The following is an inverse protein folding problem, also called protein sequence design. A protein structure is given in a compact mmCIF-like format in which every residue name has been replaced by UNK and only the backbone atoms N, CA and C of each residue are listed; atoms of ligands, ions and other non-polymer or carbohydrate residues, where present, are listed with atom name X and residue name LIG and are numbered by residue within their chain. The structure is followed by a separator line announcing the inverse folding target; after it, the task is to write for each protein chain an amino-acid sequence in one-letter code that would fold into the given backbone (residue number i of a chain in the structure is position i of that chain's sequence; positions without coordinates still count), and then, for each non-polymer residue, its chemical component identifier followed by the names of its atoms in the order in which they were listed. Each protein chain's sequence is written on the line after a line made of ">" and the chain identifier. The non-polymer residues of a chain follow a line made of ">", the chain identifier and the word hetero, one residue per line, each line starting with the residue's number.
data_IF_432118635119
#
_entry.id   IF_432118635119
#
_cell.length_a   1.000
_cell.length_b   1.000
_cell.length_c   1.000
_cell.angle_alpha   90.00
_cell.angle_beta   90.00
_cell.angle_gamma   90.00
#
_symmetry.space_group_name_H-M   'P 1'
#
loop_
_entity.id
_entity.type
_entity.pdbx_description
1 polymer ?
#
# COMPACT_ATOMS: atom_id res chain seq x y z
N UNK A 1 -1.72 -27.83 3.81
CA UNK A 1 -0.81 -28.05 2.99
C UNK A 1 0.38 -27.90 3.26
N UNK A 2 1.35 -29.25 3.62
CA UNK A 2 2.77 -29.03 4.18
C UNK A 2 3.53 -27.36 3.48
N UNK A 3 4.25 -26.90 3.86
CA UNK A 3 5.07 -26.31 3.99
C UNK A 3 6.46 -26.66 4.25
N UNK A 4 7.14 -26.59 3.05
CA UNK A 4 8.87 -26.71 3.74
C UNK A 4 9.40 -25.94 3.90
N UNK A 5 10.06 -25.59 4.69
CA UNK A 5 11.05 -24.10 5.41
C UNK A 5 12.41 -25.31 5.30
N UNK A 6 13.22 -25.21 4.75
CA UNK A 6 14.47 -25.53 4.61
C UNK A 6 15.75 -24.71 5.05
N UNK A 7 16.63 -24.47 5.97
CA UNK A 7 17.76 -24.01 5.92
C UNK A 7 18.51 -24.70 4.97
N UNK A 8 19.24 -23.85 4.05
CA UNK A 8 20.40 -24.43 3.04
C UNK A 8 21.15 -23.36 3.08
N UNK A 9 22.67 -23.52 3.56
CA UNK A 9 23.80 -22.77 3.22
C UNK A 9 23.29 -21.23 4.44
N UNK A 10 22.73 -21.22 5.01
CA UNK A 10 22.44 -20.31 5.55
C UNK A 10 21.15 -19.22 4.98
N UNK A 11 20.73 -19.76 4.59
CA UNK A 11 19.45 -19.45 3.53
C UNK A 11 17.88 -19.75 3.88
N UNK A 12 17.07 -19.18 4.37
CA UNK A 12 15.72 -20.38 4.51
C UNK A 12 15.07 -20.18 3.54
N UNK A 13 14.53 -21.23 2.83
CA UNK A 13 13.90 -21.56 1.86
C UNK A 13 12.26 -22.24 2.30
N UNK A 14 11.44 -21.43 1.35
CA UNK A 14 10.54 -22.14 1.26
C UNK A 14 9.90 -21.84 -0.03
N UNK A 15 9.15 -23.73 -0.04
CA UNK A 15 8.49 -24.53 -0.84
C UNK A 15 7.15 -25.11 -0.83
N UNK A 16 6.60 -24.79 -1.68
CA UNK A 16 5.46 -25.73 -1.27
C UNK A 16 5.19 -26.58 -2.75
N UNK A 17 4.33 -27.58 -2.74
CA UNK A 17 4.09 -28.17 -3.81
C UNK A 17 2.77 -28.28 -3.97
N UNK A 18 1.77 -27.78 -3.82
CA UNK A 18 0.87 -27.61 -4.25
C UNK A 18 -0.24 -26.02 -4.16
N UNK A 19 0.89 -24.98 -4.05
CA UNK A 19 -0.12 -23.54 -3.89
C UNK A 19 -0.61 -23.62 -2.40
N UNK A 20 0.24 -23.77 -1.02
CA UNK A 20 -0.08 -23.74 0.33
C UNK A 20 -0.54 -22.12 0.43
N UNK A 21 -1.51 -21.98 1.14
CA UNK A 21 -2.12 -20.75 1.59
C UNK A 21 -1.40 -20.07 2.41
N UNK A 22 -0.96 -20.98 3.63
CA UNK A 22 -0.65 -20.71 4.62
C UNK A 22 0.36 -21.49 5.58
N UNK A 23 1.34 -20.51 6.19
CA UNK A 23 2.50 -21.39 6.39
C UNK A 23 2.58 -20.61 8.09
N UNK A 24 3.28 -20.85 9.06
CA UNK A 24 3.85 -20.59 10.18
C UNK A 24 5.51 -21.09 10.30
N UNK A 25 6.40 -19.84 10.72
CA UNK A 25 7.55 -20.67 10.56
C UNK A 25 7.94 -19.51 12.23
N UNK A 26 8.40 -21.03 12.86
CA UNK A 26 9.08 -20.72 13.78
C UNK A 26 10.83 -19.86 14.03
N UNK A 27 10.92 -18.94 14.35
CA UNK A 27 12.86 -18.57 14.42
C UNK A 27 12.83 -19.25 15.79
N UNK A 28 13.54 -20.16 15.86
CA UNK A 28 14.29 -20.83 17.11
C UNK A 28 15.89 -20.40 17.61
N UNK A 29 16.93 -19.93 16.66
CA UNK A 29 17.78 -19.43 17.03
C UNK A 29 17.91 -18.04 17.03
N UNK A 30 18.50 -16.62 18.18
CA UNK A 30 18.81 -15.57 18.49
C UNK A 30 20.11 -15.39 17.47
N UNK A 31 19.26 -14.58 16.17
CA UNK A 31 20.78 -14.23 15.28
C UNK A 31 22.04 -14.10 15.91
N UNK A 32 21.85 -12.98 16.57
CA UNK A 32 22.90 -12.58 17.41
C UNK A 32 23.32 -11.22 17.86
N UNK A 33 24.70 -11.42 18.67
CA UNK A 33 24.62 -10.73 20.23
C UNK A 33 25.01 -9.42 20.40
N UNK A 34 25.20 -9.01 19.32
CA UNK A 34 25.50 -7.92 19.32
C UNK A 34 24.68 -6.67 18.49
N UNK A 35 23.55 -6.99 18.56
CA UNK A 35 21.99 -6.30 17.98
C UNK A 35 21.09 -6.64 19.28
N UNK A 36 21.84 -6.11 20.24
CA UNK A 36 20.75 -6.26 21.40
C UNK A 36 19.12 -5.92 21.22
N UNK A 37 19.35 -4.79 20.46
CA UNK A 37 17.77 -3.73 20.00
C UNK A 37 17.29 -4.60 19.18
N UNK A 38 17.80 -5.70 18.58
CA UNK A 38 17.23 -6.27 17.83
C UNK A 38 17.32 -7.93 17.30
N UNK A 39 17.11 -8.31 18.88
CA UNK A 39 16.91 -10.14 18.67
C UNK A 39 16.10 -10.48 18.42
N UNK A 40 15.88 -11.78 17.57
CA UNK A 40 14.85 -12.38 17.40
C UNK A 40 14.28 -12.93 18.77
N UNK A 41 13.11 -13.35 18.77
CA UNK A 41 12.18 -14.46 20.19
C UNK A 41 12.88 -15.94 19.52
N UNK A 42 13.23 -16.86 19.89
CA UNK A 42 13.73 -18.05 19.27
C UNK A 42 11.86 -18.78 19.57
N UNK A 43 11.17 -18.21 19.84
CA UNK A 43 10.09 -18.49 20.37
C UNK A 43 8.73 -17.65 19.37
N UNK A 44 9.25 -16.79 18.75
CA UNK A 44 8.42 -16.10 17.65
C UNK A 44 7.79 -17.12 16.24
N UNK A 45 6.66 -16.82 15.96
CA UNK A 45 6.24 -16.99 14.94
C UNK A 45 5.80 -15.95 13.41
N UNK A 46 6.08 -16.19 12.39
CA UNK A 46 5.84 -15.65 10.79
C UNK A 46 4.96 -16.68 10.37
N UNK A 47 4.09 -15.72 10.31
CA UNK A 47 2.46 -16.56 9.22
C UNK A 47 3.44 -15.17 8.04
N UNK A 48 3.30 -16.74 7.17
CA UNK A 48 3.57 -17.10 5.38
C UNK A 48 2.27 -17.47 4.94
N UNK A 49 1.48 -16.55 4.06
CA UNK A 49 0.67 -17.49 2.78
C UNK A 49 1.46 -17.45 1.69
N UNK A 50 1.46 -18.40 1.07
CA UNK A 50 2.21 -18.95 -0.67
C UNK A 50 0.60 -18.84 -1.12
N UNK A 51 0.76 -18.29 -2.64
CA UNK A 51 -0.08 -17.76 -3.63
C UNK A 51 0.14 -18.10 -4.75
N UNK A 52 0.17 -18.49 -5.95
CA UNK A 52 -1.14 -19.47 -6.32
C UNK A 52 -0.33 -20.89 -5.93
N UNK A 53 0.30 -20.80 -6.85
CA UNK A 53 0.87 -22.47 -7.17
C UNK A 53 1.59 -23.63 -6.33
N UNK A 54 2.15 -22.76 -5.44
CA UNK A 54 2.96 -23.12 -4.53
C UNK A 54 4.45 -23.62 -5.10
N UNK A 55 4.73 -24.11 -6.20
CA UNK A 55 5.79 -24.63 -6.64
C UNK A 55 6.95 -23.37 -6.72
N UNK A 56 6.96 -22.52 -6.55
CA UNK A 56 8.01 -21.08 -6.61
C UNK A 56 8.69 -21.54 -5.62
N UNK A 57 9.96 -21.33 -5.13
CA UNK A 57 10.80 -20.83 -3.97
C UNK A 57 11.20 -19.65 -3.93
N UNK A 58 10.72 -19.39 -2.52
CA UNK A 58 11.08 -18.01 -1.96
C UNK A 58 12.79 -18.07 -1.15
N UNK A 59 13.19 -17.28 -1.08
CA UNK A 59 14.63 -17.37 -0.34
C UNK A 59 14.67 -16.20 1.09
N UNK A 60 14.14 -16.94 2.16
CA UNK A 60 14.52 -15.98 2.70
C UNK A 60 15.91 -15.75 3.22
N UNK A 61 16.59 -14.58 3.05
CA UNK A 61 17.70 -14.51 2.95
C UNK A 61 18.33 -13.95 4.41
N UNK A 62 19.05 -14.48 5.13
CA UNK A 62 20.74 -14.55 5.77
C UNK A 62 22.05 -14.25 4.85
N UNK A 63 22.34 -12.86 4.97
CA UNK A 63 23.19 -12.05 4.76
C UNK A 63 24.36 -13.12 4.84
N UNK A 64 25.24 -13.56 3.99
CA UNK A 64 26.08 -14.09 3.82
C UNK A 64 27.98 -14.09 4.17
N UNK A 65 28.41 -14.37 3.45
CA UNK A 65 30.05 -14.90 3.35
C UNK A 65 30.90 -13.76 3.73
N UNK A 66 30.79 -12.44 4.04
CA UNK A 66 32.30 -11.55 3.81
C UNK A 66 31.82 -10.63 5.17
N UNK A 67 30.91 -10.83 5.91
CA UNK A 67 30.75 -9.76 7.61
C UNK A 67 30.06 -10.38 8.39
N UNK A 68 30.35 -10.24 9.54
CA UNK A 68 29.32 -10.80 10.50
C UNK A 68 28.21 -10.49 10.11
N UNK A 69 27.33 -10.75 10.35
CA UNK A 69 25.79 -10.79 10.51
C UNK A 69 25.44 -9.48 10.20
N UNK A 70 24.58 -8.60 9.68
CA UNK A 70 23.64 -7.47 10.06
C UNK A 70 22.48 -7.68 10.42
N UNK A 71 21.29 -6.98 11.47
CA UNK A 71 20.44 -7.19 11.57
C UNK A 71 19.58 -6.96 10.21
N UNK A 72 19.62 -6.33 9.43
CA UNK A 72 19.38 -5.99 7.35
C UNK A 72 19.50 -7.41 6.75
N UNK A 73 20.15 -8.16 7.36
CA UNK A 73 20.37 -9.78 6.72
C UNK A 73 19.55 -10.68 6.93
N UNK A 74 18.97 -10.36 8.18
CA UNK A 74 18.68 -11.69 9.05
C UNK A 74 17.08 -11.56 8.20
N UNK A 75 16.86 -12.92 8.03
CA UNK A 75 15.16 -13.28 7.39
C UNK A 75 14.38 -13.06 8.68
N UNK A 76 14.08 -12.99 9.69
CA UNK A 76 13.37 -12.16 10.71
C UNK A 76 13.76 -12.08 11.88
N UNK A 77 13.96 -10.80 12.24
CA UNK A 77 13.87 -10.04 13.47
C UNK A 77 13.22 -9.07 14.12
N UNK A 78 13.01 -9.10 15.46
CA UNK A 78 12.35 -8.38 16.46
C UNK A 78 13.08 -7.62 17.40
N UNK A 79 12.73 -6.15 17.18
CA UNK A 79 13.17 -5.18 18.05
C UNK A 79 12.45 -5.00 19.61
N UNK A 80 12.89 -4.89 20.74
CA UNK A 80 12.18 -5.26 22.08
C UNK A 80 12.92 -3.86 22.83
N UNK A 81 12.00 -3.27 23.21
CA UNK A 81 12.06 -2.25 24.39
C UNK A 81 11.35 -2.54 25.80
N UNK A 82 12.13 -2.51 26.57
CA UNK A 82 11.46 -2.81 28.10
C UNK A 82 10.54 -4.17 28.30
N UNK A 83 11.22 -5.23 27.59
CA UNK A 83 10.98 -6.74 27.44
C UNK A 83 9.75 -6.58 26.40
N UNK A 84 9.17 -5.79 26.06
CA UNK A 84 8.03 -6.12 25.05
C UNK A 84 8.79 -5.68 23.47
N UNK A 85 8.16 -6.56 23.00
CA UNK A 85 8.07 -6.62 21.35
C UNK A 85 7.34 -5.49 21.05
N UNK A 86 7.94 -4.61 20.02
CA UNK A 86 7.83 -3.32 19.43
C UNK A 86 7.62 -3.28 17.68
N UNK A 87 8.61 -4.00 17.38
CA UNK A 87 8.82 -3.68 15.99
C UNK A 87 9.38 -5.10 15.42
N UNK A 88 9.35 -5.31 13.94
CA UNK A 88 9.29 -6.61 13.31
C UNK A 88 10.13 -6.29 12.11
N UNK A 89 11.14 -7.00 11.27
CA UNK A 89 11.83 -6.87 10.29
C UNK A 89 11.47 -8.20 9.62
N UNK A 90 11.69 -8.32 8.20
CA UNK A 90 11.11 -9.48 7.06
C UNK A 90 12.27 -9.14 5.99
N UNK A 91 13.25 -10.01 6.24
CA UNK A 91 14.19 -9.69 4.65
C UNK A 91 14.07 -11.01 3.58
N UNK A 92 13.91 -10.72 2.61
CA UNK A 92 13.64 -11.68 1.11
C UNK A 92 15.00 -11.62 0.85
N UNK A 93 15.49 -12.49 -0.16
CA UNK A 93 16.59 -12.15 -0.75
C UNK A 93 16.19 -12.00 -2.28
N UNK A 94 16.66 -11.07 -3.19
CA UNK A 94 16.42 -10.56 -4.46
C UNK A 94 17.64 -10.80 -5.36
N UNK A 95 17.74 -10.84 -6.67
CA UNK A 95 18.93 -10.21 -7.75
C UNK A 95 18.95 -9.35 -8.09
N UNK A 96 19.91 -8.62 -8.37
CA UNK A 96 20.58 -7.31 -9.15
C UNK A 96 20.23 -6.90 -9.78
N UNK A 97 19.34 -7.89 -10.50
CA UNK A 97 18.86 -7.70 -11.99
C UNK A 97 17.55 -7.63 -11.93
N UNK A 98 16.47 -7.81 -10.30
CA UNK A 98 15.50 -7.90 -10.12
C UNK A 98 14.76 -6.26 -10.23
N UNK A 99 13.35 -6.06 -11.03
CA UNK A 99 12.57 -5.17 -10.68
C UNK A 99 11.37 -4.95 -10.27
N UNK A 100 11.46 -3.98 -9.54
CA UNK A 100 9.90 -4.19 -8.32
C UNK A 100 9.13 -2.94 -9.36
N UNK A 101 7.59 -3.10 -8.76
CA UNK A 101 6.43 -2.14 -8.79
C UNK A 101 5.71 -2.54 -7.67
N UNK A 102 4.44 -1.04 -7.54
CA UNK A 102 3.62 -1.37 -6.86
C UNK A 102 3.77 -0.29 -5.11
N UNK A 103 3.64 -0.77 -4.47
CA UNK A 103 3.50 -0.04 -3.03
C UNK A 103 2.38 0.87 -2.92
N UNK A 104 1.63 1.40 -4.15
CA UNK A 104 0.51 2.00 -4.42
C UNK A 104 0.50 3.53 -5.04
N UNK A 105 0.01 4.27 -4.67
CA UNK A 105 0.09 5.25 -5.76
C UNK A 105 1.01 6.40 -5.45
N UNK A 106 2.17 6.14 -6.36
CA UNK A 106 3.31 7.27 -5.82
C UNK A 106 3.39 8.37 -6.98
N UNK A 107 3.83 9.52 -6.99
CA UNK A 107 4.42 9.89 -8.39
C UNK A 107 6.11 9.77 -8.16
N UNK A 108 6.42 8.49 -9.00
CA UNK A 108 7.37 7.74 -8.44
C UNK A 108 7.91 7.15 -10.35
N UNK A 109 8.81 6.90 -10.56
CA UNK A 109 9.42 5.77 -11.33
C UNK A 109 8.44 4.56 -11.81
N UNK A 110 8.51 3.74 -12.25
CA UNK A 110 7.75 2.22 -12.82
C UNK A 110 8.49 1.27 -11.84
N UNK A 111 9.77 1.24 -11.87
CA UNK A 111 10.91 0.31 -11.21
C UNK A 111 11.47 1.15 -10.37
N UNK A 112 10.76 0.43 -9.14
CA UNK A 112 11.19 1.18 -7.87
C UNK A 112 12.57 0.49 -7.12
N UNK A 113 13.42 -0.58 -7.86
CA UNK A 113 14.56 -0.72 -7.52
C UNK A 113 15.16 -0.32 -6.91
N UNK A 114 16.04 -0.19 -5.86
CA UNK A 114 17.21 0.71 -5.51
C UNK A 114 16.56 1.81 -4.61
N UNK A 115 15.18 1.49 -4.17
CA UNK A 115 14.83 2.93 -2.95
C UNK A 115 13.83 2.04 -2.24
N UNK A 116 14.07 3.21 -1.03
CA UNK A 116 13.40 2.55 0.14
C UNK A 116 12.08 3.23 0.60
N UNK A 117 11.14 2.85 0.62
CA UNK A 117 9.59 3.68 1.23
C UNK A 117 8.82 3.49 2.07
N UNK A 118 8.90 4.95 3.14
CA UNK A 118 7.63 4.87 4.03
C UNK A 118 6.27 4.33 3.92
N UNK A 119 5.72 3.19 3.95
CA UNK A 119 4.29 3.13 4.05
C UNK A 119 3.63 3.46 5.32
N UNK A 120 3.22 4.78 5.04
CA UNK A 120 2.36 5.86 5.86
C UNK A 120 1.23 6.44 4.69
N UNK A 121 0.09 6.75 5.36
CA UNK A 121 -0.51 7.30 4.23
C UNK A 121 -0.16 9.06 5.29
N UNK A 122 -0.05 9.87 4.31
CA UNK A 122 0.24 11.28 4.38
C UNK A 122 -0.49 12.59 3.75
N UNK A 123 -0.84 13.26 3.70
CA UNK A 123 -1.12 14.42 2.59
C UNK A 123 0.40 14.35 1.90
N UNK A 124 0.04 14.35 0.58
CA UNK A 124 0.85 14.27 -0.42
C UNK A 124 1.09 15.78 -1.19
N UNK A 125 0.54 16.92 -0.33
CA UNK A 125 0.84 17.87 -1.07
C UNK A 125 2.53 18.27 -2.10
N UNK A 126 1.58 18.48 -3.31
CA UNK A 126 2.60 18.60 -4.36
C UNK A 126 3.49 17.14 -4.87
N UNK A 127 3.61 16.44 -6.13
CA UNK A 127 3.83 15.62 -6.73
C UNK A 127 5.94 15.65 -6.35
N UNK A 128 6.29 16.24 -5.53
CA UNK A 128 8.05 15.95 -5.98
C UNK A 128 8.37 15.22 -4.16
N UNK A 129 7.10 14.50 -3.59
CA UNK A 129 7.87 14.29 -1.92
C UNK A 129 7.46 12.40 -2.27
N UNK A 130 7.97 12.13 -1.31
CA UNK A 130 8.39 10.88 -0.86
C UNK A 130 6.09 10.12 -0.06
N UNK A 131 5.71 11.40 0.16
CA UNK A 131 4.31 11.35 0.66
C UNK A 131 3.08 10.84 -0.44
N UNK A 132 2.82 9.91 0.06
CA UNK A 132 1.42 9.66 -0.74
C UNK A 132 0.13 9.39 0.08
N UNK A 133 -1.13 9.29 -0.58
CA UNK A 133 -2.18 9.05 -0.01
C UNK A 133 -2.78 7.78 0.52
N UNK A 134 -2.10 7.23 -0.89
CA UNK A 134 -2.44 5.82 -0.78
C UNK A 134 -1.19 4.82 -0.84
N UNK A 135 -0.67 4.28 0.21
CA UNK A 135 0.04 2.94 0.61
C UNK A 135 -0.58 2.06 0.27
N UNK A 136 0.26 0.80 -0.35
CA UNK A 136 -0.57 -0.36 -0.30
C UNK A 136 1.10 -1.30 -0.11
N UNK A 137 0.98 -1.84 1.06
CA UNK A 137 2.17 -2.87 1.39
C UNK A 137 2.42 -3.69 0.55
N UNK A 138 2.04 -4.25 -0.44
CA UNK A 138 2.60 -5.09 -1.54
C UNK A 138 3.39 -4.55 -3.14
N UNK A 139 4.08 -5.53 -3.41
CA UNK A 139 5.28 -5.32 -4.31
C UNK A 139 4.90 -6.63 -5.08
N UNK A 140 5.40 -6.08 -6.70
CA UNK A 140 5.64 -6.71 -7.66
C UNK A 140 7.00 -7.31 -7.90
N UNK A 141 7.46 -8.32 -8.15
CA UNK A 141 8.74 -8.67 -8.37
C UNK A 141 8.97 -9.47 -10.22
N UNK A 142 10.27 -8.71 -10.42
CA UNK A 142 10.16 -9.16 -12.69
C UNK A 142 10.46 -10.98 -11.94
N UNK A 143 10.77 -11.69 -10.81
CA UNK A 143 11.02 -12.49 -11.02
C UNK A 143 9.33 -13.84 -10.59
N UNK A 144 8.41 -12.81 -11.25
CA UNK A 144 7.03 -13.61 -10.86
C UNK A 144 6.47 -13.81 -9.70
N UNK A 145 6.66 -13.14 -8.61
CA UNK A 145 5.52 -13.34 -7.40
C UNK A 145 5.56 -11.89 -6.73
N UNK A 146 4.94 -11.60 -5.88
CA UNK A 146 4.60 -10.24 -5.20
C UNK A 146 3.91 -10.98 -3.53
N UNK A 147 4.64 -9.68 -2.93
CA UNK A 147 4.35 -9.95 -1.50
C UNK A 147 3.23 -9.00 -0.81
N UNK A 148 2.52 -9.22 -0.10
CA UNK A 148 1.56 -8.52 0.64
C UNK A 148 1.85 -9.04 2.30
N UNK A 149 2.36 -7.10 2.70
CA UNK A 149 2.04 -7.06 4.43
C UNK A 149 0.82 -7.00 4.84
N UNK A 150 0.53 -8.23 5.15
CA UNK A 150 -0.74 -7.61 5.97
C UNK A 150 -0.91 -6.55 7.21
N UNK A 151 -0.46 -5.53 6.81
CA UNK A 151 -0.56 -4.81 7.88
C UNK A 151 -1.47 -3.27 8.16
N UNK A 152 -1.63 -2.38 9.09
CA UNK A 152 -2.03 -1.11 8.92
C UNK A 152 -1.29 -0.71 9.79
N UNK A 153 0.09 -0.95 10.27
CA UNK A 153 1.40 -0.50 10.93
C UNK A 153 2.48 0.31 9.88
N UNK A 154 2.93 1.45 10.26
CA UNK A 154 3.38 1.97 9.51
C UNK A 154 4.43 1.11 9.34
N UNK A 155 5.38 1.74 8.47
CA UNK A 155 6.40 0.56 8.04
C UNK A 155 7.22 1.04 6.94
N UNK A 156 8.21 0.28 6.71
CA UNK A 156 9.74 0.71 5.79
C UNK A 156 9.37 -0.56 4.92
N UNK A 157 9.24 -0.40 3.74
CA UNK A 157 10.00 -1.37 2.42
C UNK A 157 11.43 -0.35 1.62
N UNK A 158 12.06 -1.46 2.10
CA UNK A 158 13.26 -0.88 0.77
C UNK A 158 13.49 -2.02 0.18
N UNK A 159 13.36 -2.15 -1.22
CA UNK A 159 13.49 -2.87 -2.46
C UNK A 159 14.56 -2.92 -3.39
N UNK A 160 15.75 -3.29 -2.64
CA UNK A 160 17.38 -3.39 -2.48
C UNK A 160 17.67 -2.46 -2.31
N UNK A 161 17.37 -1.30 -1.86
CA UNK A 161 17.56 -0.03 -1.43
C UNK A 161 18.73 0.06 -0.56
N UNK A 162 18.58 -1.15 0.41
CA UNK A 162 19.93 -0.88 1.50
C UNK A 162 20.82 -1.92 1.56
N UNK A 163 20.31 -2.74 0.37
CA UNK A 163 21.37 -3.68 -0.32
C UNK A 163 20.56 -4.58 -1.37
N UNK A 164 21.64 -4.26 -2.37
CA UNK A 164 21.37 -4.72 -4.10
C UNK A 164 20.89 -6.28 -4.00
N UNK A 165 20.92 -6.78 -2.63
CA UNK A 165 20.69 -8.57 -2.67
C UNK A 165 19.59 -8.52 -2.01
N UNK A 166 18.59 -7.57 -1.55
CA UNK A 166 17.83 -8.49 -0.62
C UNK A 166 16.57 -6.74 -0.39
N UNK A 167 14.99 -7.57 -0.64
CA UNK A 167 14.08 -6.90 -0.24
C UNK A 167 13.69 -6.91 1.20
N UNK A 168 13.61 -5.64 2.15
CA UNK A 168 13.63 -5.86 3.45
C UNK A 168 12.19 -5.05 3.46
N UNK A 169 11.29 -5.38 5.03
CA UNK A 169 10.22 -4.83 5.17
C UNK A 169 10.52 -4.71 7.15
N UNK A 170 10.26 -3.11 7.30
CA UNK A 170 10.00 -2.99 8.69
C UNK A 170 9.03 -2.50 8.99
N UNK A 171 8.70 -3.55 10.60
CA UNK A 171 6.76 -2.88 10.78
C UNK A 171 7.16 -2.15 11.87
N UNK A 172 6.20 -1.03 12.09
CA UNK A 172 6.23 -0.78 13.71
C UNK A 172 5.15 -1.74 14.79
N UNK A 173 4.81 -2.38 13.91
CA UNK A 173 4.50 -3.64 15.34
C UNK A 173 5.04 -4.77 15.12
N UNK A 174 4.98 -5.76 16.72
CA UNK A 174 5.80 -7.09 16.68
C UNK A 174 4.75 -7.96 16.34
N UNK A 175 4.19 -7.51 14.60
CA UNK A 175 3.36 -8.76 14.10
C UNK A 175 3.91 -8.86 12.58
N UNK A 176 4.32 -9.97 12.33
CA UNK A 176 4.36 -10.24 10.66
C UNK A 176 3.20 -11.22 10.33
N UNK A 177 2.31 -10.85 8.89
CA UNK A 177 1.43 -11.34 8.74
C UNK A 177 1.56 -11.29 7.08
N UNK A 178 2.25 -12.17 6.22
CA UNK A 178 2.44 -11.59 5.34
C UNK A 178 1.90 -12.94 4.20
N UNK A 179 1.74 -12.71 2.85
CA UNK A 179 1.03 -13.26 1.53
C UNK A 179 2.25 -13.35 0.76
N UNK A 180 2.61 -14.31 0.03
CA UNK A 180 3.61 -14.70 -1.04
C UNK A 180 3.01 -15.03 -1.65
N UNK A 181 2.94 -14.59 -3.58
CA UNK A 181 1.76 -14.48 -4.15
C UNK A 181 2.69 -15.42 -5.60
N UNK A 182 2.58 -16.42 -5.84
CA UNK A 182 3.28 -16.41 -7.40
C UNK A 182 2.30 -16.64 -8.44
N UNK A 183 2.95 -16.75 -9.37
CA UNK A 183 2.24 -16.28 -10.95
C UNK A 183 3.24 -16.47 -12.33
N UNK A 184 2.34 -16.82 -13.16
CA UNK A 184 3.10 -17.08 -14.42
C UNK A 184 3.18 -16.14 -15.37
N UNK A 185 2.41 -14.86 -14.88
CA UNK A 185 2.32 -13.70 -15.30
C UNK A 185 2.19 -12.74 -14.39
N UNK A 186 2.76 -11.35 -14.03
CA UNK A 186 2.32 -10.02 -13.73
C UNK A 186 0.76 -10.50 -12.94
N UNK A 187 -0.23 -10.46 -13.86
CA UNK A 187 -1.60 -10.47 -14.25
C UNK A 187 -2.08 -11.46 -12.98
N UNK A 188 -1.79 -13.18 -12.83
CA UNK A 188 -1.79 -14.18 -11.98
C UNK A 188 -1.43 -13.52 -10.69
N UNK A 189 -0.63 -13.14 -10.19
CA UNK A 189 -0.13 -12.01 -9.34
C UNK A 189 -1.14 -11.59 -8.56
N UNK A 190 -1.50 -10.76 -9.75
CA UNK A 190 -2.67 -9.42 -9.20
C UNK A 190 -3.81 -10.06 -8.97
N UNK A 191 -4.00 -11.17 -9.51
CA UNK A 191 -5.67 -11.92 -9.70
C UNK A 191 -5.33 -12.64 -8.44
N UNK A 192 -4.17 -13.07 -7.94
CA UNK A 192 -4.06 -13.67 -6.68
C UNK A 192 -4.33 -12.57 -4.90
N UNK A 193 -3.74 -11.22 -5.38
CA UNK A 193 -4.04 -10.10 -4.51
C UNK A 193 -5.27 -9.90 -4.16
N UNK A 194 -5.70 -10.45 -5.47
CA UNK A 194 -7.53 -9.35 -5.25
C UNK A 194 -8.08 -10.53 -4.64
N UNK A 195 -7.98 -11.82 -5.40
CA UNK A 195 -8.56 -12.71 -4.53
C UNK A 195 -8.52 -12.91 -2.71
N UNK A 196 -7.86 -12.17 -2.32
CA UNK A 196 -7.46 -11.98 -0.61
C UNK A 196 -8.06 -9.99 -0.31
N UNK A 197 -8.12 -9.19 -1.25
CA UNK A 197 -8.29 -8.28 -0.81
C UNK A 197 -9.39 -7.70 -1.39
N UNK A 198 -10.20 -8.29 -2.39
CA UNK A 198 -11.67 -8.30 -3.20
C UNK A 198 -11.30 -7.49 -4.23
N UNK A 199 -12.21 -7.74 -5.17
CA UNK A 199 -12.22 -6.84 -6.43
C UNK A 199 -12.71 -6.11 -6.59
N UNK A 200 -12.38 -4.68 -7.72
CA UNK A 200 -13.06 -3.36 -7.12
C UNK A 200 -14.35 -3.21 -8.14
N UNK A 201 -15.25 -2.91 -7.89
CA UNK A 201 -16.29 -2.31 -8.38
C UNK A 201 -16.57 -2.03 -10.04
N UNK A 202 -17.30 -2.45 -10.92
CA UNK A 202 -16.76 -2.01 -12.19
C UNK A 202 -17.87 -0.37 -11.82
N UNK A 203 -17.20 1.05 -12.33
CA UNK A 203 -17.29 2.27 -12.17
C UNK A 203 -18.77 2.38 -13.22
N UNK A 204 -19.14 3.57 -13.36
CA UNK A 204 -20.41 3.87 -13.70
C UNK A 204 -19.97 4.63 -14.94
N UNK A 205 -20.20 4.67 -16.27
CA UNK A 205 -19.82 4.79 -17.46
C UNK A 205 -19.85 6.53 -17.19
N UNK A 206 -20.54 7.13 -16.37
CA UNK A 206 -20.52 9.08 -16.66
C UNK A 206 -19.37 8.91 -15.28
N UNK A 207 -18.38 8.63 -14.83
CA UNK A 207 -17.39 8.44 -14.05
C UNK A 207 -16.08 8.65 -14.71
N UNK A 208 -16.06 7.76 -15.67
CA UNK A 208 -15.05 8.80 -16.93
C UNK A 208 -15.36 9.57 -17.74
N UNK A 209 -16.41 10.48 -17.63
CA UNK A 209 -16.72 11.90 -17.87
C UNK A 209 -15.75 12.87 -17.49
N UNK A 210 -16.62 14.47 -17.81
CA UNK A 210 -15.37 15.58 -17.28
C UNK A 210 -15.82 15.77 -15.88
N UNK A 211 -14.61 16.22 -15.39
CA UNK A 211 -15.18 16.92 -13.46
C UNK A 211 -14.98 17.72 -13.53
N UNK A 212 -15.70 18.88 -13.44
CA UNK A 212 -15.19 20.38 -13.19
C UNK A 212 -15.66 20.56 -11.88
N UNK A 213 -13.90 21.35 -11.22
CA UNK A 213 -13.90 21.46 -10.26
C UNK A 213 -12.84 22.87 -10.54
N UNK A 214 -13.01 23.55 -8.94
CA UNK A 214 -11.90 24.64 -8.97
C UNK A 214 -11.55 24.72 -7.82
N UNK A 215 -10.91 25.17 -7.08
CA UNK A 215 -10.32 25.11 -5.54
C UNK A 215 -11.29 25.16 -4.76
N UNK A 216 -12.22 26.43 -5.15
CA UNK A 216 -13.04 26.56 -4.08
C UNK A 216 -14.63 27.48 -4.60
N UNK A 217 -15.51 27.04 -4.50
CA UNK A 217 -16.45 27.48 -5.14
C UNK A 217 -17.43 28.33 -3.66
N UNK A 218 -17.74 29.84 -3.95
CA UNK A 218 -17.91 30.53 -2.54
C UNK A 218 -19.81 30.08 -2.39
N UNK A 219 -20.56 30.24 -3.75
CA UNK A 219 -21.81 30.05 -2.95
C UNK A 219 -22.50 28.48 -4.49
N UNK A 220 -23.43 28.48 -3.74
CA UNK A 220 -24.40 27.65 -4.58
C UNK A 220 -25.01 28.52 -6.12
N UNK A 221 -24.97 29.94 -6.11
CA UNK A 221 -25.50 30.39 -6.95
C UNK A 221 -24.62 30.34 -7.99
N UNK A 222 -23.10 30.86 -7.58
CA UNK A 222 -21.97 30.46 -8.41
C UNK A 222 -22.15 29.03 -8.96
N UNK A 223 -21.92 28.35 -8.40
CA UNK A 223 -22.31 27.09 -8.89
C UNK A 223 -23.32 26.36 -9.93
N UNK A 224 -24.50 27.32 -9.93
CA UNK A 224 -25.66 26.88 -10.91
C UNK A 224 -25.66 27.88 -11.97
N UNK A 225 -24.93 28.99 -11.71
CA UNK A 225 -24.15 29.65 -13.25
C UNK A 225 -23.40 29.27 -14.32
N UNK A 226 -22.39 28.86 -13.40
CA UNK A 226 -21.44 28.17 -14.50
C UNK A 226 -22.00 26.70 -15.11
N UNK A 227 -23.10 25.89 -13.86
CA UNK A 227 -23.66 24.57 -14.56
C UNK A 227 -24.23 25.18 -15.94
N UNK A 228 -25.61 25.99 -15.65
CA UNK A 228 -25.96 26.95 -16.77
C UNK A 228 -25.02 27.21 -17.92
N UNK A 229 -24.20 28.00 -17.76
CA UNK A 229 -23.46 28.46 -18.85
C UNK A 229 -22.69 27.02 -19.71
N UNK A 230 -22.01 26.02 -18.95
CA UNK A 230 -21.57 24.87 -19.39
C UNK A 230 -22.69 23.88 -20.38
N UNK A 231 -24.01 24.10 -20.00
CA UNK A 231 -24.93 23.24 -20.56
C UNK A 231 -25.24 24.33 -22.19
N UNK A 232 -25.31 25.51 -22.09
CA UNK A 232 -26.12 26.73 -22.67
C UNK A 232 -25.02 26.67 -24.01
N UNK A 233 -23.15 26.78 -23.57
CA UNK A 233 -22.63 26.45 -24.52
C UNK A 233 -22.07 25.56 -24.77
N UNK A 234 -22.66 24.11 -24.93
CA UNK A 234 -22.54 22.84 -25.36
C UNK A 234 -20.95 22.05 -24.70
N UNK A 235 -20.54 22.66 -23.71
CA UNK A 235 -19.47 21.94 -22.61
C UNK A 235 -19.68 20.57 -22.56
N UNK A 236 -19.61 19.38 -22.42
CA UNK A 236 -19.67 18.05 -21.66
C UNK A 236 -19.18 18.31 -20.66
N UNK A 237 -20.13 17.95 -19.66
CA UNK A 237 -19.55 17.80 -18.14
C UNK A 237 -20.43 17.13 -17.31
N UNK A 238 -19.94 16.27 -16.59
CA UNK A 238 -21.02 14.54 -16.44
C UNK A 238 -20.81 15.04 -14.61
N UNK A 239 -19.36 15.55 -13.96
CA UNK A 239 -19.62 16.00 -12.61
C UNK A 239 -19.19 17.22 -11.82
N UNK A 240 -19.89 18.03 -10.84
CA UNK A 240 -19.52 18.74 -10.42
C UNK A 240 -18.60 18.41 -9.24
N UNK A 241 -17.16 18.77 -8.72
CA UNK A 241 -16.65 18.38 -7.38
C UNK A 241 -16.89 20.11 -6.88
N UNK A 242 -17.46 20.17 -5.35
CA UNK A 242 -16.86 20.81 -4.49
C UNK A 242 -15.76 20.79 -3.59
N UNK A 243 -14.92 21.82 -3.69
CA UNK A 243 -13.56 21.40 -2.76
C UNK A 243 -14.18 22.06 -1.50
N UNK A 244 -12.70 22.60 -0.79
CA UNK A 244 -12.69 22.86 0.86
C UNK A 244 -14.37 23.93 1.27
N UNK A 245 -14.38 24.79 0.24
CA UNK A 245 -15.42 25.65 0.63
C UNK A 245 -17.09 24.90 0.54
N UNK A 246 -17.45 24.24 0.48
CA UNK A 246 -18.43 23.83 1.09
C UNK A 246 -18.39 23.34 2.08
N UNK A 247 -17.05 23.06 3.14
CA UNK A 247 -17.86 23.22 4.71
C UNK A 247 -17.79 24.30 5.42
N UNK A 248 -18.21 24.01 6.50
CA UNK A 248 -18.88 25.43 7.42
C UNK A 248 -17.58 26.09 7.68
N UNK A 249 -16.47 25.74 8.35
CA UNK A 249 -14.95 26.18 8.24
C UNK A 249 -14.17 25.75 6.72
N UNK A 250 -13.73 26.45 6.09
CA UNK A 250 -12.67 26.05 5.38
C UNK A 250 -11.29 25.43 5.48
N UNK A 251 -11.23 23.71 4.89
CA UNK A 251 -10.40 23.09 5.31
C UNK A 251 -10.67 22.24 6.89
N UNK A 252 -11.78 22.39 7.65
CA UNK A 252 -11.97 21.62 8.88
C UNK A 252 -13.02 20.68 8.21
N UNK A 253 -13.05 19.38 8.16
CA UNK A 253 -13.53 18.27 7.59
C UNK A 253 -14.51 18.09 8.53
N UNK A 254 -16.03 18.73 9.08
CA UNK A 254 -16.90 18.84 9.69
C UNK A 254 -18.29 18.04 9.36
N UNK A 255 -18.06 17.66 8.05
CA UNK A 255 -19.12 16.97 7.50
C UNK A 255 -20.59 17.61 7.06
N UNK A 256 -20.62 19.21 7.36
CA UNK A 256 -21.36 20.53 7.19
C UNK A 256 -21.18 21.13 6.31
N UNK A 257 -22.32 21.40 5.57
CA UNK A 257 -22.39 22.51 4.63
C UNK A 257 -22.03 23.86 5.34
N UNK A 258 -21.65 24.71 4.92
CA UNK A 258 -21.74 26.21 5.04
C UNK A 258 -23.55 26.61 4.83
N UNK A 259 -23.72 26.99 5.62
CA UNK A 259 -25.26 27.33 4.94
C UNK A 259 -25.27 28.89 4.66
N UNK A 260 -24.42 29.70 4.58
CA UNK A 260 -24.28 30.83 4.34
C UNK A 260 -24.22 30.75 2.71
N UNK A 261 -23.13 29.75 2.10
CA UNK A 261 -22.84 29.68 0.84
C UNK A 261 -23.58 28.36 -0.16
N UNK A 262 -24.01 27.53 1.02
CA UNK A 262 -25.15 26.46 0.68
C UNK A 262 -26.32 26.44 1.46
N UNK A 263 -27.23 27.59 1.65
CA UNK A 263 -28.76 27.54 2.34
C UNK A 263 -29.17 26.61 2.70
N UNK A 264 -29.85 26.41 0.88
CA UNK A 264 -30.36 24.91 1.03
C UNK A 264 -29.22 24.28 -0.03
N UNK A 265 -28.84 22.99 0.49
CA UNK A 265 -27.90 21.79 0.19
C UNK A 265 -28.45 21.05 -0.88
N UNK A 266 -29.66 20.50 -0.33
CA UNK A 266 -30.51 19.36 -0.55
C UNK A 266 -31.61 20.15 -1.97
N UNK A 267 -32.03 21.21 -2.13
CA UNK A 267 -32.84 21.72 -3.27
C UNK A 267 -30.72 22.03 -4.00
N UNK A 268 -30.48 22.63 -3.58
CA UNK A 268 -28.72 22.84 -4.72
C UNK A 268 -28.74 21.74 -5.39
N UNK A 269 -28.42 20.70 -4.94
CA UNK A 269 -27.93 19.45 -5.39
C UNK A 269 -29.36 18.93 -6.22
N UNK A 270 -30.51 18.96 -5.24
CA UNK A 270 -31.20 18.44 -6.72
C UNK A 270 -31.57 18.72 -7.86
N UNK A 271 -31.26 20.90 -7.97
CA UNK A 271 -31.18 21.18 -9.01
C UNK A 271 -30.50 20.95 -10.26
N UNK A 272 -28.83 20.59 -9.61
CA UNK A 272 -27.63 20.15 -10.75
C UNK A 272 -28.17 18.68 -10.78
N UNK A 273 -28.58 17.96 -10.44
CA UNK A 273 -28.95 16.36 -10.83
C UNK A 273 -30.10 16.51 -11.72
N UNK A 274 -31.03 17.69 -11.68
CA UNK A 274 -32.32 17.77 -12.46
C UNK A 274 -31.50 18.15 -14.01
N UNK A 275 -30.20 19.15 -14.20
CA UNK A 275 -29.81 19.53 -15.16
C UNK A 275 -28.35 18.43 -15.57
N UNK A 276 -28.58 17.38 -15.64
CA UNK A 276 -27.85 16.39 -15.34
C UNK A 276 -26.36 15.93 -15.03
N UNK A 277 -25.97 16.97 -13.81
CA UNK A 277 -24.87 16.76 -13.41
C UNK A 277 -24.49 15.40 -11.87
N UNK A 278 -23.68 15.06 -11.66
CA UNK A 278 -23.66 14.64 -10.30
C UNK A 278 -22.85 15.24 -9.53
N UNK A 279 -22.54 15.42 -8.20
CA UNK A 279 -22.31 16.33 -7.59
C UNK A 279 -21.41 15.43 -6.48
N UNK A 280 -19.70 15.58 -6.54
CA UNK A 280 -18.91 15.02 -5.27
C UNK A 280 -18.65 16.03 -4.27
N UNK A 281 -18.14 16.02 -3.15
CA UNK A 281 -17.71 16.38 -2.22
C UNK A 281 -15.96 16.34 -1.57
N UNK A 282 -15.55 17.11 -1.72
CA UNK A 282 -14.24 17.29 -1.25
C UNK A 282 -14.01 16.89 0.03
N UNK A 283 -12.42 15.75 0.96
CA UNK A 283 -12.81 15.89 1.72
C UNK A 283 -11.61 15.43 2.51
N UNK A 284 -10.77 16.18 3.43
CA UNK A 284 -9.66 15.69 4.34
C UNK A 284 -9.73 15.00 5.64
N UNK A 285 -9.54 13.48 5.77
CA UNK A 285 -10.07 12.82 6.84
C UNK A 285 -8.89 12.26 7.89
N UNK A 286 -7.63 12.92 7.27
CA UNK A 286 -7.20 12.72 8.12
C UNK A 286 -6.72 13.74 9.20
#
# INVERSE_FOLDING_TARGET
>A
VPLFIKEQKGKWILSTEDGTKRAVINVEEPLLDRWSELLPDPQETLDITLYPDGKREIRLSAYDHFSPPRYDALPVAFCKRDGRKERATLSFECKPDECFAGTGERFFKMDLSGHTFFLKNQDGQGVNNRRTYKNIPFYLSSRMYGTFYHTCAHSKLSLAGHSTRSVQFLSDQALLDVFVIGGDTMEDILRGYRDLTGYPSMPPLWSFGVWMSRMTYFSADEVDEICDRMRAEHYPCDVIHLDTGWFRTDWLCEWKFNEERFPDPKGFIGRLKKNGYRVSLWQLPY
#
